data_IF_610527246942
#
_entry.id   IF_610527246942
#
_cell.length_a   1.000
_cell.length_b   1.000
_cell.length_c   1.000
_cell.angle_alpha   90.00
_cell.angle_beta   90.00
_cell.angle_gamma   90.00
#
_symmetry.space_group_name_H-M   'P 1'
#
loop_
_entity.id
_entity.type
_entity.pdbx_description
1 polymer ?
#
# COMPACT_ATOMS: atom_id res chain seq x y z
N UNK A 1 1.56 -14.93 10.32
CA UNK A 1 1.82 -13.54 10.98
C UNK A 1 1.94 -12.48 9.60
N UNK A 2 1.59 -13.12 8.44
CA UNK A 2 1.60 -12.32 7.15
C UNK A 2 0.87 -11.30 6.92
N UNK A 3 -0.16 -11.64 7.33
CA UNK A 3 -1.53 -10.84 7.22
C UNK A 3 -1.47 -9.60 7.89
N UNK A 4 -0.69 -9.66 9.07
CA UNK A 4 -0.74 -8.87 10.36
C UNK A 4 0.74 -7.63 9.07
N UNK A 5 1.58 -8.41 8.85
CA UNK A 5 2.49 -7.46 7.82
C UNK A 5 1.84 -6.59 6.65
N UNK A 6 1.50 -7.07 5.95
CA UNK A 6 0.67 -6.51 4.65
C UNK A 6 -0.65 -5.67 5.13
N UNK A 7 -1.29 -5.57 6.70
CA UNK A 7 -2.17 -4.94 6.84
C UNK A 7 -1.77 -3.81 7.55
N UNK A 8 -0.28 -3.76 8.44
CA UNK A 8 0.38 -2.82 8.91
C UNK A 8 1.00 -1.98 8.16
N UNK A 9 1.48 -2.14 6.88
CA UNK A 9 2.46 -1.80 5.66
C UNK A 9 1.89 -0.34 5.25
N UNK A 10 0.11 -1.57 4.87
CA UNK A 10 -1.05 -0.67 4.14
C UNK A 10 -1.55 0.51 4.84
N UNK A 11 -1.57 0.66 6.45
CA UNK A 11 -1.89 1.31 7.17
C UNK A 11 -0.87 2.72 7.64
N UNK A 12 0.40 1.77 7.57
CA UNK A 12 1.46 3.02 7.68
C UNK A 12 1.43 3.80 5.69
N UNK A 13 1.14 3.11 4.91
CA UNK A 13 0.99 4.12 3.54
C UNK A 13 -0.06 5.03 3.78
N UNK A 14 -1.14 4.61 4.06
CA UNK A 14 -2.19 5.18 4.41
C UNK A 14 -2.36 6.40 5.31
N UNK A 15 -1.52 6.06 6.72
CA UNK A 15 -1.39 7.47 7.20
C UNK A 15 -0.55 8.49 6.49
N UNK A 16 0.39 7.50 6.14
CA UNK A 16 1.53 8.56 5.49
C UNK A 16 0.81 9.78 4.54
N UNK A 17 0.43 9.02 3.31
CA UNK A 17 -0.49 10.00 2.50
C UNK A 17 -1.30 10.57 2.58
N UNK A 18 -2.13 10.40 4.35
CA UNK A 18 -3.33 11.84 5.06
C UNK A 18 -2.23 12.51 5.43
N UNK A 19 -1.16 12.71 6.14
CA UNK A 19 -0.69 13.59 6.37
C UNK A 19 0.14 14.47 4.94
N UNK A 20 0.22 13.67 3.82
CA UNK A 20 0.64 14.46 3.20
C UNK A 20 -0.29 15.51 2.24
N UNK A 21 -1.32 15.04 2.24
CA UNK A 21 -2.81 15.52 1.73
C UNK A 21 -3.16 16.56 2.43
N UNK A 22 -2.92 16.42 3.95
CA UNK A 22 -3.06 17.71 5.09
C UNK A 22 -1.75 18.38 4.90
N UNK A 23 -0.82 18.04 3.94
CA UNK A 23 0.29 19.58 3.68
C UNK A 23 -0.22 20.12 2.56
N UNK A 24 -1.08 19.47 1.54
CA UNK A 24 -1.74 20.27 0.63
C UNK A 24 -0.70 19.61 -1.30
N UNK A 25 -0.65 18.47 -0.64
CA UNK A 25 0.02 17.36 -2.13
C UNK A 25 -1.51 16.55 -2.62
N UNK A 26 -1.29 16.24 -3.63
CA UNK A 26 -2.56 15.38 -4.03
C UNK A 26 -1.76 13.75 -3.86
N UNK A 27 -3.11 13.49 -4.19
CA UNK A 27 -2.31 11.48 -3.93
C UNK A 27 -1.48 10.96 -5.43
N UNK A 28 -2.12 11.64 -6.38
CA UNK A 28 -0.76 11.19 -7.52
C UNK A 28 0.50 11.83 -7.41
N UNK A 29 0.88 13.21 -6.70
CA UNK A 29 1.76 13.77 -6.42
C UNK A 29 2.51 12.33 -5.36
N UNK A 30 2.33 11.64 -4.63
CA UNK A 30 2.75 11.30 -3.80
C UNK A 30 3.08 9.76 -4.26
N UNK A 31 1.94 9.63 -4.16
CA UNK A 31 1.78 7.80 -4.38
C UNK A 31 2.66 6.93 -5.14
N UNK A 32 3.09 7.69 -6.73
CA UNK A 32 4.08 7.10 -7.30
C UNK A 32 5.43 7.14 -7.14
N UNK A 33 5.65 7.61 -5.76
CA UNK A 33 6.70 7.62 -4.95
C UNK A 33 7.31 6.93 -3.99
N UNK A 34 6.10 5.94 -3.69
CA UNK A 34 6.01 5.65 -1.97
C UNK A 34 6.07 3.97 -2.36
N UNK A 35 7.37 3.39 -1.92
CA UNK A 35 7.56 2.02 -2.29
C UNK A 35 7.43 1.21 -1.29
N UNK A 36 7.18 0.24 -1.34
CA UNK A 36 6.78 -1.09 0.15
C UNK A 36 7.89 -1.93 0.19
N UNK A 37 8.69 -2.36 1.09
CA UNK A 37 9.46 -3.36 1.69
C UNK A 37 8.97 -4.34 2.46
N UNK A 38 8.69 -6.14 1.93
CA UNK A 38 8.39 -6.71 2.80
C UNK A 38 9.23 -8.01 2.99
N UNK A 39 9.29 -8.63 4.29
CA UNK A 39 9.94 -10.12 3.94
C UNK A 39 9.88 -11.39 3.47
N UNK A 40 10.25 -12.26 2.90
CA UNK A 40 9.98 -13.22 2.04
C UNK A 40 10.60 -14.62 2.80
N UNK A 41 9.64 -15.36 3.32
CA UNK A 41 10.14 -16.44 3.68
C UNK A 41 9.96 -17.59 2.90
N UNK A 42 10.15 -19.07 3.37
CA UNK A 42 10.31 -20.47 2.72
C UNK A 42 9.35 -20.98 1.96
N UNK A 43 7.89 -21.14 2.52
CA UNK A 43 6.85 -20.66 1.94
C UNK A 43 6.07 -20.21 1.23
N UNK A 44 6.71 -20.26 -0.21
CA UNK A 44 6.81 -19.60 -1.68
C UNK A 44 5.63 -19.55 -2.07
N UNK A 45 4.39 -19.95 -1.96
CA UNK A 45 2.99 -19.48 -2.39
C UNK A 45 2.62 -19.00 -1.45
N UNK A 46 2.26 -19.15 -0.46
CA UNK A 46 1.95 -18.02 1.08
C UNK A 46 2.70 -16.63 1.22
N UNK A 47 3.88 -16.66 0.03
CA UNK A 47 4.44 -15.35 0.07
C UNK A 47 4.06 -14.54 -1.23
N UNK A 48 3.67 -15.53 -2.52
CA UNK A 48 3.37 -15.23 -3.33
C UNK A 48 1.76 -14.76 -3.54
N UNK A 49 1.03 -15.45 -2.35
CA UNK A 49 -0.09 -14.92 -2.24
C UNK A 49 -0.58 -13.09 -1.72
N UNK A 50 0.73 -13.17 -0.55
CA UNK A 50 0.60 -12.32 -0.06
C UNK A 50 1.09 -10.95 -0.79
N UNK A 51 2.00 -10.98 -1.81
CA UNK A 51 2.28 -10.23 -2.40
C UNK A 51 1.46 -9.70 -3.62
N UNK A 52 0.25 -10.53 -4.00
CA UNK A 52 -0.85 -10.54 -5.24
C UNK A 52 -1.72 -9.43 -4.37
N UNK A 53 -1.95 -10.25 -2.96
CA UNK A 53 -2.94 -9.22 -2.23
C UNK A 53 -2.62 -8.18 -1.54
N UNK A 54 -1.69 -7.77 -1.22
CA UNK A 54 -1.05 -6.76 -1.12
C UNK A 54 -1.23 -5.81 -2.04
N UNK A 55 -0.65 -5.74 -3.40
CA UNK A 55 -0.98 -4.91 -4.57
C UNK A 55 -2.27 -4.73 -4.69
N UNK A 56 -3.43 -5.81 -4.84
CA UNK A 56 -4.79 -5.59 -5.10
C UNK A 56 -4.95 -4.79 -3.91
N UNK A 57 -5.37 -4.45 -3.17
CA UNK A 57 -5.71 -4.27 -1.69
C UNK A 57 -4.98 -2.87 -1.76
N UNK A 58 -3.57 -2.25 -2.19
CA UNK A 58 -3.58 -1.02 -1.97
C UNK A 58 -3.80 -0.44 -3.28
N UNK A 59 -3.80 -0.68 -4.52
CA UNK A 59 -4.91 -0.27 -5.60
C UNK A 59 -6.57 0.22 -5.06
N UNK A 60 -6.43 -1.19 -5.01
CA UNK A 60 -8.19 -0.67 -4.12
C UNK A 60 -8.78 0.65 -3.68
N UNK A 61 -7.89 0.48 -2.18
CA UNK A 61 -7.76 1.92 -1.57
C UNK A 61 -7.05 3.01 -1.93
N UNK A 62 -6.22 2.87 -3.31
CA UNK A 62 -5.83 4.08 -3.44
C UNK A 62 -7.23 5.01 -4.57
N UNK A 63 -7.84 4.33 -4.93
CA UNK A 63 -8.96 4.31 -5.44
C UNK A 63 -10.09 5.10 -4.31
N UNK A 64 -10.80 3.88 -3.72
CA UNK A 64 -11.75 4.11 -3.10
C UNK A 64 -11.44 5.24 -2.12
N UNK A 65 -10.55 5.22 -1.75
CA UNK A 65 -10.35 6.01 -0.24
C UNK A 65 -9.40 7.47 -0.75
N UNK A 66 -8.68 7.51 -1.36
CA UNK A 66 -7.97 8.73 -1.56
C UNK A 66 -8.22 9.24 -3.37
N UNK A 67 -9.41 8.56 -4.42
CA UNK A 67 -9.23 8.96 -5.52
C UNK A 67 -8.42 9.28 -6.09
N UNK A 68 -6.88 8.60 -6.15
CA UNK A 68 -6.28 8.09 -7.24
C UNK A 68 -6.66 8.26 -8.29
N UNK A 69 -6.43 8.94 -9.51
CA UNK A 69 -6.86 9.04 -11.12
C UNK A 69 -5.69 8.47 -11.59
N UNK A 70 -4.53 8.64 -11.85
CA UNK A 70 -3.37 8.08 -12.37
C UNK A 70 -2.94 6.40 -12.06
N UNK A 71 -2.67 5.99 -12.59
CA UNK A 71 -2.10 4.46 -13.00
C UNK A 71 -0.48 4.34 -12.62
#
# INVERSE_FOLDING_TARGET
>A
NRAMEVALGIADAETYLQGMLERGFTVDQVAPRLSFIFGTHMEVLAEAAKFRVLRRMYATRMVDLFGATEE
#
